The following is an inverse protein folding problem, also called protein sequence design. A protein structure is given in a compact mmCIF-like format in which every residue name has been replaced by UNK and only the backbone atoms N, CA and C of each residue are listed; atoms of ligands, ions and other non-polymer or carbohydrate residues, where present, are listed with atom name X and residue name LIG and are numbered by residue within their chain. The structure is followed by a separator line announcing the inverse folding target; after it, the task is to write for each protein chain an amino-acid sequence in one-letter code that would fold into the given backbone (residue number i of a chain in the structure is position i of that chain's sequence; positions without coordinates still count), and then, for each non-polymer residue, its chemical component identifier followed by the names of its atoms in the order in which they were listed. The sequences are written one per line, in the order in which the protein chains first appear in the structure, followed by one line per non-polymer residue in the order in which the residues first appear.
data_IF_905829124549
#
_entry.id   IF_905829124549
#
_cell.length_a   1.000
_cell.length_b   1.000
_cell.length_c   1.000
_cell.angle_alpha   90.00
_cell.angle_beta   90.00
_cell.angle_gamma   90.00
#
_symmetry.space_group_name_H-M   'P 1'
#
loop_
_entity.id
_entity.type
_entity.pdbx_description
1 polymer ?
#
# COMPACT_ATOMS: atom_id res chain seq x y z
N UNK A 1 33.35 32.57 -45.66
CA UNK A 1 32.30 32.83 -44.64
C UNK A 1 30.99 32.97 -45.86
N UNK A 2 30.97 32.53 -46.58
CA UNK A 2 29.19 32.33 -47.19
C UNK A 2 28.95 30.57 -47.73
N UNK A 3 29.41 29.84 -47.17
CA UNK A 3 29.39 28.45 -47.37
C UNK A 3 28.38 27.89 -46.12
N UNK A 4 28.10 27.97 -45.07
CA UNK A 4 27.93 27.41 -43.70
C UNK A 4 26.57 27.82 -43.04
N UNK A 5 26.24 28.50 -43.41
CA UNK A 5 24.44 29.20 -43.17
C UNK A 5 23.85 27.78 -43.59
N UNK A 6 23.71 27.47 -44.52
CA UNK A 6 22.11 26.41 -45.01
C UNK A 6 22.39 25.49 -44.16
N UNK A 7 23.33 24.65 -43.85
CA UNK A 7 23.34 23.45 -42.87
C UNK A 7 22.87 23.62 -41.52
N UNK A 8 23.67 25.06 -41.05
CA UNK A 8 23.41 24.93 -39.56
C UNK A 8 21.54 25.88 -39.59
N UNK A 9 21.12 26.13 -40.78
CA UNK A 9 19.26 26.48 -40.65
C UNK A 9 18.74 25.28 -40.26
N UNK A 10 19.27 23.96 -41.83
CA UNK A 10 18.47 22.74 -41.36
C UNK A 10 18.50 21.96 -40.43
N UNK A 11 19.63 22.27 -39.65
CA UNK A 11 20.14 21.18 -38.21
C UNK A 11 18.94 22.05 -37.22
N UNK A 12 18.97 23.44 -37.34
CA UNK A 12 18.29 24.16 -36.36
C UNK A 12 16.59 23.59 -36.41
N UNK A 13 16.24 23.43 -37.70
CA UNK A 13 14.42 23.53 -38.10
C UNK A 13 14.46 22.04 -37.54
N UNK A 14 15.41 20.91 -38.03
CA UNK A 14 15.18 19.84 -37.55
C UNK A 14 14.67 19.33 -35.90
N UNK A 15 15.80 20.26 -35.25
CA UNK A 15 15.95 20.07 -33.53
C UNK A 15 14.18 21.02 -33.38
N UNK A 16 13.91 22.11 -34.24
CA UNK A 16 12.47 22.71 -33.49
C UNK A 16 11.11 21.87 -33.86
N UNK A 17 11.94 21.09 -35.12
CA UNK A 17 10.54 20.15 -35.47
C UNK A 17 10.60 18.83 -34.28
N UNK A 18 11.41 18.10 -34.20
CA UNK A 18 11.67 17.10 -32.89
C UNK A 18 10.94 17.55 -31.70
N UNK A 19 11.16 18.76 -31.05
CA UNK A 19 10.88 19.33 -29.99
C UNK A 19 9.37 19.65 -29.84
N UNK A 20 8.88 20.18 -31.10
CA UNK A 20 7.33 20.24 -31.49
C UNK A 20 6.86 19.22 -30.65
N UNK A 21 7.16 18.22 -32.00
CA UNK A 21 6.74 16.89 -32.34
C UNK A 21 6.55 16.10 -30.76
N UNK A 22 7.67 16.06 -30.06
CA UNK A 22 7.67 15.75 -28.60
C UNK A 22 7.05 15.99 -27.39
N UNK A 23 6.77 17.37 -27.78
CA UNK A 23 6.17 18.46 -26.75
C UNK A 23 4.25 18.25 -27.29
N UNK A 24 4.41 18.57 -28.74
CA UNK A 24 2.23 17.29 -28.63
C UNK A 24 2.21 16.61 -28.65
N UNK A 25 3.55 15.62 -28.54
CA UNK A 25 2.82 13.93 -28.03
C UNK A 25 2.70 14.20 -26.79
N UNK A 26 3.47 14.47 -25.59
CA UNK A 26 3.47 14.71 -24.12
C UNK A 26 2.23 15.35 -23.86
N UNK A 27 1.83 16.38 -24.40
CA UNK A 27 0.17 17.14 -24.17
C UNK A 27 -1.05 16.30 -24.47
N UNK A 28 -0.61 15.42 -25.87
CA UNK A 28 -1.99 15.02 -26.34
C UNK A 28 -2.12 13.73 -25.27
N UNK A 29 -1.15 13.41 -24.86
CA UNK A 29 -1.64 12.07 -23.73
C UNK A 29 -2.07 12.39 -22.18
N UNK A 30 -1.84 14.02 -21.93
CA UNK A 30 -2.57 13.94 -21.20
C UNK A 30 -4.24 14.94 -21.08
N UNK A 31 -4.78 15.28 -22.63
CA UNK A 31 -5.96 15.77 -22.61
C UNK A 31 -7.08 15.36 -23.11
N UNK A 32 -7.07 13.85 -23.38
CA UNK A 32 -7.52 13.54 -23.76
C UNK A 32 -9.05 11.87 -23.38
N UNK A 33 -8.87 12.15 -22.03
CA UNK A 33 -9.67 11.67 -20.92
C UNK A 33 -10.92 12.47 -20.90
N UNK A 34 -12.16 12.24 -21.52
CA UNK A 34 -13.08 13.58 -20.88
C UNK A 34 -13.41 12.60 -19.52
N UNK A 35 -13.64 13.86 -18.56
CA UNK A 35 -13.34 14.33 -17.07
C UNK A 35 -14.61 13.05 -16.88
N UNK A 36 -14.23 11.84 -16.29
CA UNK A 36 -15.80 10.73 -16.53
C UNK A 36 -16.60 11.57 -14.84
N UNK A 37 -17.64 11.96 -14.87
CA UNK A 37 -18.69 12.02 -13.93
C UNK A 37 -18.77 11.14 -13.10
N UNK A 38 -17.65 10.66 -12.17
CA UNK A 38 -17.92 9.32 -11.47
C UNK A 38 -18.74 9.54 -10.54
N UNK A 39 -19.74 8.63 -10.68
CA UNK A 39 -20.88 8.89 -9.62
C UNK A 39 -20.12 8.49 -8.17
N UNK A 40 -20.50 9.19 -7.22
CA UNK A 40 -20.31 9.19 -5.87
C UNK A 40 -21.65 7.96 -5.52
N UNK A 41 -20.74 7.18 -4.10
CA UNK A 41 -21.89 6.59 -3.55
C UNK A 41 -22.35 7.62 -2.56
N UNK A 42 -23.52 7.27 -2.52
CA UNK A 42 -24.37 8.43 -1.35
C UNK A 42 -25.22 8.08 -0.18
N UNK A 43 -24.69 6.81 -0.15
CA UNK A 43 -24.99 6.21 1.02
C UNK A 43 -24.91 4.99 1.78
N UNK A 44 -24.67 4.62 2.90
CA UNK A 44 -24.90 3.25 3.35
C UNK A 44 -25.05 1.97 2.72
N UNK A 45 -24.13 0.74 3.27
CA UNK A 45 -24.10 -0.57 2.51
C UNK A 45 -23.99 -0.51 0.86
N UNK A 46 -23.12 0.21 0.09
CA UNK A 46 -23.32 0.68 -1.20
C UNK A 46 -22.15 -0.49 -1.05
N UNK A 47 -22.35 -1.49 -2.23
CA UNK A 47 -21.51 -2.60 -2.80
C UNK A 47 -20.80 -2.07 -3.82
N UNK A 48 -19.76 -1.89 -4.05
CA UNK A 48 -18.38 -1.66 -5.02
C UNK A 48 -19.58 -1.81 -6.47
N UNK A 49 -19.25 -1.34 -7.62
CA UNK A 49 -20.35 -0.99 -8.88
C UNK A 49 -19.20 -1.82 -9.67
N UNK A 50 -17.83 -2.20 -9.83
CA UNK A 50 -17.29 -2.68 -10.26
C UNK A 50 -17.31 -4.16 -9.51
N UNK A 51 -17.04 -5.45 -10.37
CA UNK A 51 -16.73 -6.53 -9.92
C UNK A 51 -15.35 -6.64 -9.26
N UNK A 52 -14.71 -7.37 -8.57
CA UNK A 52 -13.21 -7.32 -7.76
C UNK A 52 -12.36 -7.89 -8.57
N UNK A 53 -11.15 -6.96 -8.28
CA UNK A 53 -10.42 -6.42 -9.36
C UNK A 53 -8.70 -7.47 -8.97
N UNK A 54 -8.39 -7.88 -9.67
CA UNK A 54 -7.30 -8.40 -10.14
C UNK A 54 -6.04 -7.59 -9.68
N UNK A 55 -6.42 -6.43 -9.39
CA UNK A 55 -5.19 -5.35 -8.68
C UNK A 55 -5.02 -5.28 -7.55
N UNK A 56 -3.35 -4.91 -7.20
CA UNK A 56 -2.88 -5.07 -5.64
C UNK A 56 -2.28 -3.57 -5.75
N UNK A 57 -2.24 -2.42 -6.59
CA UNK A 57 -1.63 -1.86 -6.20
C UNK A 57 -2.75 -0.27 -6.85
N UNK A 58 -2.64 0.80 -6.29
CA UNK A 58 -3.09 2.39 -6.58
C UNK A 58 -4.55 1.61 -6.25
N UNK A 59 -4.86 0.95 -5.87
CA UNK A 59 -6.67 0.48 -4.89
C UNK A 59 -7.28 1.92 -5.00
N UNK A 60 -6.96 2.86 -4.76
CA UNK A 60 -7.69 4.28 -5.06
C UNK A 60 -8.30 4.66 -6.62
N UNK A 61 -7.50 4.19 -7.46
CA UNK A 61 -7.78 4.93 -8.40
C UNK A 61 -9.01 5.41 -9.49
N UNK A 62 -9.90 4.38 -8.93
CA UNK A 62 -11.56 3.97 -9.46
C UNK A 62 -12.09 3.91 -8.04
N UNK A 63 -12.67 4.85 -7.91
CA UNK A 63 -13.85 5.09 -6.35
C UNK A 63 -15.16 3.77 -6.85
N UNK A 64 -15.29 3.43 -7.95
CA UNK A 64 -16.37 2.60 -8.64
C UNK A 64 -15.71 0.50 -7.73
N UNK A 65 -14.51 1.20 -7.85
CA UNK A 65 -14.25 -0.36 -7.08
C UNK A 65 -14.10 -0.45 -5.34
N UNK A 66 -14.94 0.56 -4.74
CA UNK A 66 -14.84 0.58 -3.49
C UNK A 66 -15.85 0.66 -3.01
N UNK A 67 -16.39 -0.15 -2.03
CA UNK A 67 -17.84 0.03 -1.61
C UNK A 67 -17.46 0.65 -0.10
N UNK A 68 -19.01 0.50 0.66
CA UNK A 68 -19.33 1.49 2.18
C UNK A 68 -20.53 0.28 2.71
N UNK A 69 -19.54 0.27 3.77
CA UNK A 69 -20.92 -0.65 4.82
C UNK A 69 -21.25 0.61 6.12
N UNK A 70 -22.28 0.51 6.74
CA UNK A 70 -22.25 1.19 7.90
C UNK A 70 -22.94 0.39 9.01
N UNK A 71 -22.57 0.91 10.26
CA UNK A 71 -23.16 0.01 11.26
C UNK A 71 -23.49 1.23 12.42
N UNK A 72 -25.20 1.12 13.32
CA UNK A 72 -25.53 1.79 13.94
C UNK A 72 -26.06 3.43 13.01
N UNK A 73 -26.54 3.11 11.95
CA UNK A 73 -27.00 4.35 11.23
C UNK A 73 -25.95 6.02 11.61
N UNK A 74 -25.07 6.13 10.93
CA UNK A 74 -23.44 6.95 11.10
C UNK A 74 -24.52 8.18 10.08
N UNK A 75 -25.62 7.74 9.46
CA UNK A 75 -26.43 8.52 8.25
C UNK A 75 -27.54 9.44 8.40
N UNK A 76 -27.43 10.98 8.63
CA UNK A 76 -28.17 12.14 8.86
C UNK A 76 -28.54 12.42 6.93
N UNK A 77 -29.85 11.86 7.04
CA UNK A 77 -31.05 12.60 5.59
C UNK A 77 -30.20 13.68 5.09
N UNK A 78 -29.76 14.66 5.80
CA UNK A 78 -29.20 15.75 5.39
C UNK A 78 -28.04 15.38 4.85
N UNK A 79 -27.00 14.57 5.39
CA UNK A 79 -25.44 14.82 5.34
C UNK A 79 -25.30 13.13 4.66
N UNK A 80 -25.44 12.61 3.85
CA UNK A 80 -25.30 10.77 3.52
C UNK A 80 -23.37 11.38 3.29
N UNK A 81 -23.00 10.10 3.59
CA UNK A 81 -21.83 10.04 2.82
C UNK A 81 -21.10 10.22 2.40
N UNK A 82 -20.62 11.05 1.65
CA UNK A 82 -20.07 11.89 0.33
C UNK A 82 -18.63 11.09 0.11
N UNK A 83 -18.61 10.17 -0.69
CA UNK A 83 -18.20 9.48 -1.54
C UNK A 83 -17.49 10.28 -2.72
N UNK A 84 -16.43 11.16 -2.91
CA UNK A 84 -16.21 12.01 -3.91
C UNK A 84 -14.51 11.40 -4.10
N UNK A 85 -13.92 11.73 -5.58
CA UNK A 85 -12.83 11.25 -5.66
C UNK A 85 -12.44 12.78 -5.59
N UNK A 86 -11.51 13.37 -4.65
CA UNK A 86 -11.13 14.44 -4.81
C UNK A 86 -9.99 14.47 -5.63
N UNK A 87 -10.05 15.42 -6.86
CA UNK A 87 -9.41 15.94 -7.27
C UNK A 87 -8.04 16.63 -6.66
N UNK A 88 -7.18 16.32 -5.64
CA UNK A 88 -6.11 16.62 -5.11
C UNK A 88 -5.58 18.29 -5.92
N UNK A 89 -5.58 19.18 -5.64
CA UNK A 89 -4.41 19.98 -6.12
C UNK A 89 -3.41 19.76 -5.60
N UNK A 90 -2.93 18.72 -5.15
CA UNK A 90 -1.77 18.00 -4.68
C UNK A 90 -1.25 16.99 -5.51
N UNK A 91 -1.49 16.89 -7.09
CA UNK A 91 -1.03 16.39 -8.04
C UNK A 91 -1.27 14.33 -8.06
N UNK A 92 -2.31 13.85 -7.37
CA UNK A 92 -2.68 12.44 -7.73
C UNK A 92 -3.71 12.36 -6.49
N UNK A 93 -4.86 11.30 -7.30
CA UNK A 93 -6.50 11.73 -7.09
C UNK A 93 -6.25 10.33 -5.84
N UNK A 94 -6.81 11.25 -4.64
CA UNK A 94 -7.22 10.00 -3.01
C UNK A 94 -8.41 9.84 -3.60
N UNK A 95 -8.66 9.02 -2.45
CA UNK A 95 -10.03 8.45 -2.28
C UNK A 95 -10.09 9.17 -0.70
N UNK A 96 -11.31 9.63 -0.62
CA UNK A 96 -11.91 10.42 0.31
C UNK A 96 -13.22 8.99 1.39
N UNK A 97 -12.70 9.22 2.50
CA UNK A 97 -13.94 8.27 3.11
C UNK A 97 -14.37 8.57 4.51
N UNK A 98 -15.86 8.79 4.24
CA UNK A 98 -16.02 9.93 5.52
C UNK A 98 -17.25 9.15 5.89
N UNK A 99 -17.39 10.33 7.73
CA UNK A 99 -18.00 9.63 8.76
C UNK A 99 -18.69 11.26 8.67
N UNK A 100 -19.68 11.51 8.05
CA UNK A 100 -21.08 12.27 7.27
C UNK A 100 -21.78 12.96 8.73
N UNK A 101 -22.41 11.86 9.88
CA UNK A 101 -22.78 12.13 11.05
C UNK A 101 -22.63 11.42 12.20
N UNK A 102 -22.33 11.41 12.97
CA UNK A 102 -22.20 10.30 13.81
C UNK A 102 -22.81 10.95 15.36
N UNK A 103 -24.25 11.26 15.19
CA UNK A 103 -25.15 11.22 15.78
C UNK A 103 -25.49 10.70 17.23
N UNK A 104 -25.02 9.13 17.31
CA UNK A 104 -24.95 8.23 17.84
C UNK A 104 -23.30 7.23 18.40
N UNK A 105 -22.99 7.16 19.81
CA UNK A 105 -21.96 6.16 20.02
C UNK A 105 -21.91 5.56 18.77
N UNK A 106 -20.55 4.81 18.75
CA UNK A 106 -20.29 3.76 17.92
C UNK A 106 -21.18 3.70 16.37
N UNK A 107 -21.21 4.64 16.09
CA UNK A 107 -21.50 4.47 14.57
C UNK A 107 -20.13 4.68 13.51
N UNK A 108 -20.30 3.61 12.78
CA UNK A 108 -19.38 3.17 12.17
C UNK A 108 -19.18 3.24 10.20
N UNK A 109 -18.18 3.71 10.21
CA UNK A 109 -17.99 4.01 8.33
C UNK A 109 -16.96 3.21 7.78
N UNK A 110 -17.16 1.97 7.00
CA UNK A 110 -16.31 0.76 6.17
C UNK A 110 -16.17 1.65 4.76
N UNK A 111 -14.60 1.87 4.43
CA UNK A 111 -14.45 1.99 3.13
C UNK A 111 -14.20 0.74 2.76
N UNK A 112 -14.43 -0.29 1.86
CA UNK A 112 -13.40 -1.31 1.81
C UNK A 112 -13.85 -1.73 0.04
N UNK A 113 -12.43 -2.37 -0.10
CA UNK A 113 -12.56 -2.96 -1.57
C UNK A 113 -12.16 -4.39 -1.71
N UNK A 114 -12.64 -5.19 -2.54
CA UNK A 114 -12.84 -6.63 -2.81
C UNK A 114 -12.14 -7.05 -4.04
N UNK A 115 -11.46 -7.65 -3.56
CA UNK A 115 -10.22 -8.26 -4.52
C UNK A 115 -10.65 -9.82 -4.94
N UNK A 116 -10.11 -10.47 -6.31
CA UNK A 116 -10.22 -11.75 -6.44
C UNK A 116 -9.42 -12.91 -5.34
N UNK A 117 -9.82 -13.65 -4.92
CA UNK A 117 -9.57 -15.13 -4.26
C UNK A 117 -8.16 -15.17 -4.38
N UNK A 118 -7.36 -15.29 -3.70
CA UNK A 118 -5.67 -15.85 -4.02
C UNK A 118 -6.03 -17.32 -2.87
N UNK A 119 -6.36 -18.63 -3.65
CA UNK A 119 -6.42 -19.67 -2.23
C UNK A 119 -4.70 -19.94 -2.10
N UNK A 120 -4.13 -19.78 -2.25
CA UNK A 120 -2.66 -20.31 -2.16
C UNK A 120 -1.91 -19.12 -1.32
N UNK A 121 -2.68 -17.43 -1.32
CA UNK A 121 -1.80 -16.78 -0.29
C UNK A 121 -1.98 -16.92 0.61
N UNK A 122 -0.50 -16.90 1.49
CA UNK A 122 -0.07 -16.94 2.78
C UNK A 122 0.48 -15.51 3.56
N UNK A 123 0.97 -14.48 2.59
CA UNK A 123 1.62 -13.21 3.52
C UNK A 123 0.84 -12.40 2.86
N UNK A 124 0.75 -11.54 3.61
CA UNK A 124 -0.39 -10.21 3.31
C UNK A 124 0.62 -8.79 3.66
N UNK A 125 0.42 -8.04 3.03
CA UNK A 125 1.26 -6.59 3.27
C UNK A 125 0.28 -5.67 2.41
N UNK A 126 -0.40 -4.95 3.66
CA UNK A 126 -1.15 -3.29 3.10
C UNK A 126 -0.34 -2.17 3.29
N UNK A 127 -0.59 -1.32 2.67
CA UNK A 127 -0.22 -0.01 2.24
C UNK A 127 -0.71 0.93 1.78
N UNK A 128 -0.65 1.99 2.76
CA UNK A 128 -1.41 3.53 1.68
C UNK A 128 -0.25 4.68 2.88
N UNK A 129 -0.72 5.76 1.81
CA UNK A 129 -0.96 6.72 2.73
C UNK A 129 -2.48 7.87 2.90
N UNK A 130 -2.45 8.22 4.55
CA UNK A 130 -3.53 8.73 4.40
C UNK A 130 -3.68 9.82 5.08
N UNK A 131 -4.26 11.15 4.92
CA UNK A 131 -4.38 12.04 5.51
C UNK A 131 -5.50 12.69 6.57
N UNK A 132 -5.63 13.43 7.90
CA UNK A 132 -6.38 13.32 8.80
C UNK A 132 -6.47 14.90 8.96
N UNK A 133 -7.32 15.41 8.75
CA UNK A 133 -7.95 16.84 9.34
C UNK A 133 -7.59 17.28 11.04
N UNK A 134 -7.21 18.31 11.11
CA UNK A 134 -7.51 18.77 12.31
C UNK A 134 -7.97 18.31 13.87
N UNK A 135 -7.41 17.14 14.44
CA UNK A 135 -8.24 16.86 15.50
C UNK A 135 -7.26 17.07 16.75
N UNK A 136 -7.43 16.75 17.97
CA UNK A 136 -6.68 17.06 19.39
C UNK A 136 -6.27 15.95 19.54
N UNK A 137 -5.14 15.07 20.49
CA UNK A 137 -4.39 14.16 20.84
C UNK A 137 -5.47 13.91 22.31
N UNK A 138 -6.00 13.05 22.60
CA UNK A 138 -6.75 12.61 23.39
C UNK A 138 -7.28 13.86 24.23
N UNK A 139 -8.17 13.98 23.45
CA UNK A 139 -8.90 15.15 23.67
C UNK A 139 -7.92 16.79 24.47
N UNK A 140 -6.77 16.66 24.30
CA UNK A 140 -5.64 17.73 24.85
C UNK A 140 -5.85 18.53 24.26
N UNK A 141 -6.64 20.06 24.67
CA UNK A 141 -6.95 21.33 24.32
C UNK A 141 -8.41 21.51 23.72
N UNK A 142 -9.05 20.51 24.05
CA UNK A 142 -10.65 20.63 23.03
C UNK A 142 -11.24 19.00 23.03
N UNK A 143 -12.04 19.09 22.66
CA UNK A 143 -12.59 17.26 22.01
C UNK A 143 -11.86 17.12 21.13
N UNK A 144 -11.93 15.69 20.53
CA UNK A 144 -10.94 15.08 19.51
C UNK A 144 -12.55 14.85 18.17
N UNK A 145 -11.97 15.22 16.94
CA UNK A 145 -13.12 14.85 16.22
C UNK A 145 -12.79 12.95 15.62
N UNK A 146 -11.65 12.54 16.06
CA UNK A 146 -11.15 11.26 15.62
C UNK A 146 -10.89 10.27 16.89
N UNK A 147 -11.74 9.44 17.08
CA UNK A 147 -12.06 8.55 18.46
C UNK A 147 -11.27 7.62 17.80
N UNK A 148 -11.73 6.48 17.30
CA UNK A 148 -10.50 5.75 16.37
C UNK A 148 -10.67 5.62 14.75
N UNK A 149 -9.79 5.01 14.30
CA UNK A 149 -9.35 4.48 13.16
C UNK A 149 -9.05 2.81 13.35
N UNK A 150 -9.64 2.19 12.18
CA UNK A 150 -9.01 1.06 12.02
C UNK A 150 -9.15 0.82 10.43
N UNK A 151 -7.55 -0.28 10.70
CA UNK A 151 -7.61 -0.82 9.26
C UNK A 151 -7.38 -2.30 9.14
N UNK A 152 -7.66 -3.17 8.06
CA UNK A 152 -8.17 -4.30 7.92
C UNK A 152 -7.78 -4.74 6.61
N UNK A 153 -7.58 -5.76 6.44
CA UNK A 153 -7.65 -6.64 5.72
C UNK A 153 -8.04 -8.43 5.81
N UNK A 154 -8.20 -8.88 4.72
CA UNK A 154 -9.56 -10.10 5.50
C UNK A 154 -8.85 -11.44 3.74
N UNK A 155 -9.02 -12.68 4.40
CA UNK A 155 -8.83 -13.71 3.24
C UNK A 155 -9.93 -14.34 3.64
N UNK A 156 -11.04 -14.17 2.90
CA UNK A 156 -12.45 -15.06 2.48
C UNK A 156 -11.90 -16.96 1.98
N UNK A 157 -11.85 -17.99 2.39
CA UNK A 157 -11.27 -18.78 2.15
C UNK A 157 -11.62 -20.39 2.35
N UNK A 158 -12.09 -21.64 2.16
CA UNK A 158 -13.19 -22.56 2.67
C UNK A 158 -13.58 -22.29 3.30
N UNK A 159 -14.61 -21.53 3.61
CA UNK A 159 -15.28 -20.94 4.66
C UNK A 159 -14.79 -20.91 5.78
N UNK A 160 -13.54 -20.46 6.13
CA UNK A 160 -12.99 -19.22 6.94
C UNK A 160 -12.51 -17.83 6.68
N UNK A 161 -12.42 -17.14 7.46
CA UNK A 161 -12.27 -15.71 8.02
C UNK A 161 -10.85 -15.42 8.63
N UNK A 162 -9.75 -15.46 7.60
CA UNK A 162 -8.60 -14.91 8.22
C UNK A 162 -8.53 -13.08 8.23
N UNK A 163 -8.90 -12.97 9.14
CA UNK A 163 -8.70 -11.37 9.66
C UNK A 163 -7.20 -10.60 10.01
N UNK A 164 -7.03 -9.47 9.74
CA UNK A 164 -5.72 -8.85 10.45
C UNK A 164 -6.50 -7.28 10.71
N UNK A 165 -6.51 -6.74 12.12
CA UNK A 165 -7.14 -5.59 11.81
C UNK A 165 -5.96 -4.83 13.12
N UNK A 166 -5.99 -4.08 12.81
CA UNK A 166 -5.26 -2.54 13.82
C UNK A 166 -6.21 -1.76 14.08
N UNK A 167 -7.03 -1.64 15.12
CA UNK A 167 -7.26 -0.31 15.54
C UNK A 167 -6.21 0.67 16.16
N UNK A 168 -6.25 2.28 15.76
CA UNK A 168 -5.84 3.08 15.95
C UNK A 168 -6.89 4.23 17.77
N UNK A 169 -6.36 3.76 18.51
CA UNK A 169 -7.63 4.82 19.61
C UNK A 169 -7.41 5.69 19.92
N UNK A 170 -7.97 7.10 19.62
CA UNK A 170 -7.07 8.05 19.70
C UNK A 170 -8.03 9.00 21.39
N UNK A 171 -8.75 8.40 21.63
CA UNK A 171 -10.40 8.51 22.74
C UNK A 171 -11.13 7.21 23.26
N UNK A 172 -10.43 6.76 24.14
CA UNK A 172 -11.41 5.57 25.18
C UNK A 172 -12.49 6.03 25.92
N UNK A 173 -13.20 5.04 25.53
CA UNK A 173 -14.67 4.95 25.85
C UNK A 173 -14.77 5.05 27.21
N UNK A 174 -14.44 5.26 27.85
CA UNK A 174 -14.67 5.42 29.55
C UNK A 174 -13.84 6.74 29.83
N UNK A 175 -14.22 7.61 30.39
CA UNK A 175 -14.03 8.89 31.32
C UNK A 175 -12.75 9.31 32.04
N UNK A 176 -11.40 8.32 31.96
CA UNK A 176 -10.28 8.79 32.52
C UNK A 176 -9.64 9.36 31.27
N UNK A 177 -9.39 10.58 31.97
CA UNK A 177 -7.98 11.51 30.87
C UNK A 177 -6.83 11.23 31.03
N UNK A 178 -6.94 10.33 31.51
CA UNK A 178 -5.65 9.55 31.79
C UNK A 178 -4.84 8.23 30.50
N UNK A 179 -5.78 7.87 29.36
CA UNK A 179 -5.34 6.72 28.63
C UNK A 179 -5.20 7.70 27.09
N UNK A 180 -3.82 7.73 27.39
CA UNK A 180 -2.99 8.10 26.04
C UNK A 180 -3.17 7.10 25.00
N UNK A 181 -3.28 7.49 23.52
CA UNK A 181 -4.05 6.96 22.59
C UNK A 181 -2.82 5.74 22.18
N UNK A 182 -3.51 4.98 21.71
CA UNK A 182 -2.78 3.38 21.87
C UNK A 182 -3.12 2.52 20.62
N UNK A 183 -2.74 1.49 20.12
CA UNK A 183 -2.92 0.94 19.30
C UNK A 183 -3.21 -0.56 19.87
N UNK A 184 -4.36 -1.29 19.11
CA UNK A 184 -5.09 -2.48 19.32
C UNK A 184 -5.46 -3.71 18.21
N UNK A 185 -5.52 -4.88 18.38
CA UNK A 185 -5.59 -5.87 17.33
C UNK A 185 -6.95 -6.42 17.70
N UNK A 186 -7.36 -7.18 16.72
CA UNK A 186 -8.50 -7.67 16.59
C UNK A 186 -8.31 -9.26 17.67
N UNK A 187 -8.85 -9.54 18.22
CA UNK A 187 -8.97 -11.25 18.31
C UNK A 187 -10.83 -11.49 18.28
N UNK A 188 -10.96 -12.48 17.16
CA UNK A 188 -12.60 -12.65 16.65
C UNK A 188 -12.92 -13.70 17.65
N UNK A 189 -13.71 -13.79 18.14
CA UNK A 189 -14.36 -15.26 18.78
C UNK A 189 -14.80 -16.29 17.95
N UNK A 190 -15.07 -17.46 18.49
CA UNK A 190 -15.66 -18.61 17.28
C UNK A 190 -16.63 -18.61 16.16
N UNK A 191 -17.77 -17.70 16.17
CA UNK A 191 -18.43 -16.78 15.24
C UNK A 191 -18.22 -16.51 14.09
N UNK A 192 -17.17 -16.06 14.17
CA UNK A 192 -16.44 -15.03 13.57
C UNK A 192 -17.38 -14.13 12.96
N UNK A 193 -18.10 -13.35 13.84
CA UNK A 193 -19.27 -12.59 13.87
C UNK A 193 -18.78 -11.45 15.16
N UNK A 194 -18.26 -12.13 16.19
CA UNK A 194 -18.01 -11.22 17.27
C UNK A 194 -16.70 -11.36 17.27
N UNK A 195 -16.37 -10.38 18.61
CA UNK A 195 -14.39 -10.08 19.06
C UNK A 195 -14.45 -9.10 19.91
N UNK A 196 -13.19 -8.85 20.56
CA UNK A 196 -12.50 -7.83 21.01
C UNK A 196 -11.33 -6.74 20.97
N UNK A 197 -11.53 -5.78 20.86
CA UNK A 197 -9.69 -5.21 20.46
C UNK A 197 -9.54 -5.20 21.87
N UNK A 198 -8.20 -5.77 21.58
CA UNK A 198 -7.20 -6.03 22.57
C UNK A 198 -6.04 -5.10 22.64
N UNK A 199 -5.28 -4.69 23.59
CA UNK A 199 -4.33 -4.21 24.09
C UNK A 199 -2.74 -4.86 23.06
N UNK A 200 -1.63 -4.26 22.90
CA UNK A 200 -0.84 -5.04 22.32
C UNK A 200 0.03 -5.23 23.23
N UNK A 201 0.67 -6.79 23.38
CA UNK A 201 1.49 -6.80 24.29
C UNK A 201 2.59 -5.73 24.54
N UNK A 202 3.28 -5.25 23.78
CA UNK A 202 4.11 -3.83 24.16
C UNK A 202 3.18 -2.64 23.67
N UNK A 203 2.63 -1.95 24.40
CA UNK A 203 1.90 -0.75 24.41
C UNK A 203 2.70 0.52 23.30
N UNK A 204 1.65 0.66 22.53
CA UNK A 204 2.31 1.81 21.36
C UNK A 204 1.33 2.98 21.77
N UNK A 205 2.13 4.09 21.76
CA UNK A 205 1.19 5.22 22.67
C UNK A 205 1.70 6.19 21.30
N UNK A 206 0.84 7.16 20.74
CA UNK A 206 1.38 8.11 19.77
C UNK A 206 -0.18 8.65 19.28
N UNK A 207 0.17 10.21 19.06
CA UNK A 207 -0.87 11.14 18.68
C UNK A 207 -0.31 11.25 17.21
N UNK A 208 -1.50 10.60 16.31
CA UNK A 208 -1.42 11.30 14.95
C UNK A 208 -1.51 13.05 14.81
N UNK A 209 -0.51 13.46 13.82
CA UNK A 209 -0.68 14.87 13.82
C UNK A 209 -1.57 15.29 12.69
N UNK A 210 -2.92 16.15 13.91
CA UNK A 210 -4.11 16.75 12.78
C UNK A 210 -3.20 17.90 11.16
N UNK A 211 -4.21 17.67 10.16
CA UNK A 211 -3.85 17.94 9.08
C UNK A 211 -2.54 17.80 8.16
N UNK A 212 -1.91 16.50 8.79
CA UNK A 212 -1.12 15.86 8.00
C UNK A 212 -1.21 14.62 7.27
N UNK A 213 -0.04 14.20 6.45
CA UNK A 213 -0.06 12.93 5.76
C UNK A 213 0.45 11.83 6.45
N UNK A 214 0.11 10.78 6.68
CA UNK A 214 0.53 9.93 7.54
C UNK A 214 0.91 8.66 6.12
N UNK A 215 2.11 7.64 6.73
CA UNK A 215 1.88 6.56 6.44
C UNK A 215 2.31 5.41 6.69
N UNK A 216 1.24 4.27 6.23
CA UNK A 216 0.86 3.04 7.18
C UNK A 216 1.22 2.32 6.23
N UNK A 217 1.73 0.72 6.73
CA UNK A 217 2.57 -0.24 6.10
C UNK A 217 1.84 -1.48 7.84
N UNK A 218 1.26 -2.38 7.32
CA UNK A 218 0.97 -3.14 7.74
C UNK A 218 1.05 -4.86 7.49
N UNK A 219 1.66 -5.92 7.89
CA UNK A 219 2.11 -7.20 7.59
C UNK A 219 1.79 -8.52 8.35
N UNK A 220 0.91 -9.35 7.72
CA UNK A 220 0.59 -10.13 8.41
C UNK A 220 0.68 -11.92 7.29
N UNK A 221 0.42 -12.90 8.11
CA UNK A 221 0.74 -14.18 7.56
C UNK A 221 -0.23 -15.28 8.15
N UNK A 222 -1.02 -15.98 7.41
CA UNK A 222 -1.59 -17.75 7.75
C UNK A 222 -0.07 -18.82 7.70
N UNK A 223 -0.05 -19.16 8.65
CA UNK A 223 1.00 -20.16 9.36
C UNK A 223 0.21 -21.24 8.72
N UNK A 224 1.29 -22.56 8.72
CA UNK A 224 1.05 -23.78 8.67
C UNK A 224 0.26 -24.26 9.21
N UNK A 225 -0.11 -24.40 10.11
CA UNK A 225 -1.49 -24.23 11.24
C UNK A 225 -2.81 -23.79 10.69
N UNK A 226 -2.84 -22.91 9.73
CA UNK A 226 -3.99 -22.77 9.08
C UNK A 226 -5.00 -21.12 10.02
N UNK A 227 -3.24 -20.61 10.96
CA UNK A 227 -3.59 -19.49 11.58
C UNK A 227 -3.31 -18.03 11.20
N UNK A 228 -3.72 -16.84 11.86
CA UNK A 228 -3.06 -15.93 11.62
C UNK A 228 -2.43 -15.14 12.68
N UNK A 229 -0.67 -14.87 11.66
CA UNK A 229 -0.12 -14.21 12.28
C UNK A 229 0.26 -13.00 12.37
N UNK A 230 0.02 -12.32 13.35
CA UNK A 230 0.20 -10.33 12.87
C UNK A 230 2.09 -10.58 13.25
N UNK A 231 2.58 -9.31 12.35
CA UNK A 231 4.28 -9.90 12.00
C UNK A 231 4.54 -8.13 12.27
N UNK A 232 3.73 -7.48 11.50
CA UNK A 232 4.79 -5.85 11.99
C UNK A 232 3.59 -4.91 11.31
N UNK A 233 3.47 -3.92 11.82
CA UNK A 233 3.31 -2.66 11.25
C UNK A 233 4.10 -1.55 11.33
N UNK A 234 4.09 -0.54 10.38
CA UNK A 234 4.92 1.12 10.62
C UNK A 234 4.25 1.75 10.23
N UNK A 235 4.29 3.04 10.84
CA UNK A 235 3.62 4.01 10.75
C UNK A 235 4.65 5.35 10.81
N UNK A 236 4.75 6.03 9.97
CA UNK A 236 5.74 7.42 9.27
C UNK A 236 7.27 6.57 9.89
N UNK A 237 7.19 5.43 9.40
CA UNK A 237 8.86 5.31 8.93
C UNK A 237 9.06 4.45 10.34
N UNK A 238 8.24 4.44 11.35
CA UNK A 238 8.71 3.60 12.97
C UNK A 238 8.01 2.27 12.79
N UNK A 239 8.36 1.57 13.08
CA UNK A 239 8.56 0.03 12.73
C UNK A 239 7.69 -0.59 13.85
N UNK A 240 6.76 -1.56 14.35
CA UNK A 240 6.24 -1.72 15.47
C UNK A 240 6.45 -3.36 15.39
N UNK A 241 6.84 -4.44 16.36
CA UNK A 241 7.08 -5.63 16.27
C UNK A 241 5.84 -5.96 16.81
N UNK A 242 4.83 -6.74 15.68
CA UNK A 242 3.88 -7.65 15.97
C UNK A 242 4.02 -8.90 16.39
N UNK A 243 4.88 -9.85 16.17
CA UNK A 243 5.20 -11.35 16.57
C UNK A 243 5.29 -11.67 18.10
N UNK A 244 5.05 -10.77 18.91
CA UNK A 244 4.91 -11.20 20.31
C UNK A 244 2.86 -11.78 20.68
N UNK A 245 2.36 -11.62 20.03
CA UNK A 245 0.67 -11.97 19.79
C UNK A 245 0.57 -13.12 19.21
N UNK A 246 -0.03 -13.41 19.91
CA UNK A 246 -0.37 -15.52 20.05
C UNK A 246 -0.89 -15.37 18.44
N UNK A 247 -0.92 -16.48 17.69
CA UNK A 247 -1.70 -16.91 16.58
C UNK A 247 -2.82 -17.12 16.69
N UNK A 248 -3.90 -16.80 15.75
CA UNK A 248 -5.53 -16.57 16.07
C UNK A 248 -6.00 -17.41 14.98
N UNK A 249 -6.76 -18.99 15.55
CA UNK A 249 -7.26 -19.20 14.70
C UNK A 249 -8.13 -18.48 13.66
N UNK A 250 -8.42 -18.72 12.38
CA UNK A 250 -9.63 -18.04 11.44
C UNK A 250 -10.83 -18.79 11.82
N UNK A 251 -11.96 -17.88 12.38
CA UNK A 251 -13.15 -18.38 12.92
C UNK A 251 -14.20 -18.88 11.63
N UNK A 252 -15.04 -19.43 11.32
CA UNK A 252 -15.49 -20.07 10.43
C UNK A 252 -16.78 -18.99 9.54
N UNK A 253 -16.79 -18.79 8.12
CA UNK A 253 -16.87 -17.85 7.51
C UNK A 253 -18.09 -18.47 6.19
N UNK A 254 -19.24 -17.63 6.45
CA UNK A 254 -20.20 -17.68 5.34
C UNK A 254 -19.89 -17.05 3.77
N UNK A 255 -19.05 -15.74 3.70
CA UNK A 255 -19.22 -15.11 2.47
C UNK A 255 -18.00 -16.40 1.68
N UNK A 256 -18.71 -15.74 0.35
CA UNK A 256 -17.67 -16.32 -0.55
C UNK A 256 -16.74 -15.94 -0.78
N UNK A 257 -15.78 -16.98 -1.21
CA UNK A 257 -14.04 -16.52 -1.52
C UNK A 257 -13.64 -15.59 -2.08
N UNK A 258 -12.60 -14.23 -1.02
CA UNK A 258 -12.41 -13.11 -1.82
C UNK A 258 -11.03 -12.76 -1.00
N UNK A 259 -10.53 -11.84 -1.50
CA UNK A 259 -9.64 -10.84 -0.52
C UNK A 259 -10.58 -9.27 -0.40
N UNK A 260 -10.36 -9.19 0.71
CA UNK A 260 -10.85 -7.55 1.33
C UNK A 260 -10.00 -6.52 1.85
N UNK A 261 -9.81 -5.66 1.78
CA UNK A 261 -9.18 -4.65 2.43
C UNK A 261 -10.24 -3.59 2.49
N UNK A 262 -9.97 -2.89 4.31
CA UNK A 262 -10.91 -1.74 5.24
C UNK A 262 -9.94 -0.87 5.54
N UNK A 263 -11.37 0.20 5.42
CA UNK A 263 -10.70 1.37 5.80
C UNK A 263 -11.95 1.63 7.14
N UNK A 264 -12.00 1.51 8.43
CA UNK A 264 -13.02 2.52 9.05
C UNK A 264 -13.08 3.79 9.97
N UNK A 265 -13.63 4.39 9.89
CA UNK A 265 -14.04 5.22 10.68
C UNK A 265 -15.18 5.00 11.56
N UNK A 266 -14.43 5.04 13.40
CA UNK A 266 -15.12 4.63 14.10
C UNK A 266 -15.57 5.79 15.38
N UNK A 267 -17.18 6.42 15.67
CA UNK A 267 -17.03 7.12 16.33
C UNK A 267 -17.07 6.98 18.04
N UNK A 268 -16.33 5.67 18.24
CA UNK A 268 -16.39 5.23 19.75
C UNK A 268 -17.58 5.84 20.87
N UNK A 269 -17.22 6.88 21.78
CA UNK A 269 -17.95 7.41 22.41
C UNK A 269 -19.05 8.50 21.71
N UNK A 270 -18.36 9.54 20.67
CA UNK A 270 -19.03 10.47 20.23
C UNK A 270 -18.95 10.56 18.72
N UNK A 271 -19.82 10.90 18.21
CA UNK A 271 -19.80 11.04 16.54
C UNK A 271 -19.44 12.59 15.88
N UNK A 272 -18.58 12.94 16.43
CA UNK A 272 -18.47 14.66 15.33
C UNK A 272 -17.91 13.83 13.80
N UNK A 273 -18.55 14.60 12.69
CA UNK A 273 -18.16 14.27 11.11
C UNK A 273 -16.95 14.69 11.21
N UNK A 274 -15.93 13.38 10.27
CA UNK A 274 -14.97 13.63 9.93
C UNK A 274 -14.36 13.17 8.85
N UNK A 275 -13.60 13.12 8.20
CA UNK A 275 -12.97 12.30 7.07
C UNK A 275 -11.48 12.02 7.09
N UNK A 276 -11.54 11.06 5.96
CA UNK A 276 -9.83 10.62 6.08
C UNK A 276 -9.72 10.79 4.14
N UNK A 277 -8.70 11.01 3.90
CA UNK A 277 -8.12 10.97 2.68
C UNK A 277 -7.20 9.65 2.21
N UNK A 278 -7.01 9.02 1.42
CA UNK A 278 -6.57 7.43 1.29
C UNK A 278 -5.82 7.83 -0.09
N UNK A 279 -4.59 7.29 -0.17
CA UNK A 279 -3.87 7.43 -1.75
C UNK A 279 -2.48 6.32 -1.25
N UNK A 280 -2.20 6.19 -2.61
CA UNK A 280 -1.13 5.12 -2.66
C UNK A 280 -1.32 3.79 -1.95
N UNK A 281 -2.82 3.19 -2.09
CA UNK A 281 -3.23 2.22 -1.40
C UNK A 281 -3.09 0.30 -2.07
N UNK A 282 -2.20 0.23 -1.55
CA UNK A 282 -1.53 -1.46 -2.20
C UNK A 282 -1.37 -2.17 -1.19
N UNK A 283 -2.11 -3.13 -2.12
CA UNK A 283 -2.18 -4.49 -1.01
C UNK A 283 -1.76 -5.98 -1.85
N UNK A 284 -0.90 -6.67 -1.47
CA UNK A 284 -0.02 -7.52 -1.61
C UNK A 284 -0.39 -9.05 -0.82
N UNK A 285 -1.13 -9.43 -1.84
CA UNK A 285 -1.12 -11.48 -1.39
C UNK A 285 -0.30 -12.21 -2.40
N UNK A 286 0.64 -12.92 -1.07
CA UNK A 286 1.30 -13.80 -2.21
C UNK A 286 1.94 -15.32 -1.21
N UNK A 287 1.89 -15.72 -2.31
CA UNK A 287 1.94 -17.29 -1.81
C UNK A 287 2.84 -17.66 -0.82
N UNK A 288 4.34 -17.11 -1.06
CA UNK A 288 5.09 -17.14 -0.50
C UNK A 288 6.34 -15.90 -0.02
N UNK A 289 7.00 -16.11 0.92
CA UNK A 289 7.69 -14.94 0.91
C UNK A 289 9.11 -15.36 1.17
N UNK A 290 10.02 -14.38 0.30
CA UNK A 290 11.33 -14.52 0.37
C UNK A 290 12.28 -13.51 0.80
N UNK A 291 12.59 -13.78 2.13
CA UNK A 291 13.28 -12.45 2.75
C UNK A 291 14.79 -12.57 3.03
N UNK A 292 15.17 -11.31 2.29
CA UNK A 292 16.70 -10.46 1.86
C UNK A 292 17.00 -10.34 3.53
N UNK A 293 18.08 -10.88 3.73
CA UNK A 293 18.88 -10.80 5.46
C UNK A 293 19.97 -10.43 5.24
N UNK A 294 20.56 -10.31 4.36
CA UNK A 294 22.47 -9.94 3.67
C UNK A 294 22.48 -9.08 3.11
N UNK A 295 22.91 -7.96 3.17
CA UNK A 295 23.79 -6.45 2.76
C UNK A 295 24.53 -6.82 1.42
N UNK A 296 25.28 -8.09 1.49
CA UNK A 296 26.34 -8.92 0.41
C UNK A 296 25.75 -9.47 -0.18
N UNK A 297 25.77 -9.61 -1.77
CA UNK A 297 25.65 -10.18 -2.75
C UNK A 297 26.46 -10.30 -3.52
N UNK A 298 26.49 -11.78 -3.67
CA UNK A 298 27.90 -11.96 -5.32
C UNK A 298 26.73 -12.28 -6.87
N UNK A 299 25.64 -12.15 -6.67
CA UNK A 299 24.70 -12.15 -7.84
C UNK A 299 24.66 -13.59 -7.98
N UNK A 300 25.14 -14.86 -7.73
CA UNK A 300 25.18 -16.20 -8.00
C UNK A 300 23.69 -16.24 -7.96
N UNK A 301 22.80 -16.12 -7.35
CA UNK A 301 21.90 -16.89 -6.62
C UNK A 301 22.22 -17.96 -5.57
N UNK A 302 23.45 -18.87 -5.19
CA UNK A 302 23.84 -19.34 -4.23
C UNK A 302 23.57 -19.20 -2.83
N UNK A 303 23.63 -18.29 -2.58
CA UNK A 303 23.69 -17.98 -1.10
C UNK A 303 21.95 -17.54 -0.64
N UNK A 304 21.55 -18.57 0.74
CA UNK A 304 20.10 -18.26 1.33
C UNK A 304 19.87 -17.32 1.77
N UNK A 305 18.93 -15.81 1.95
CA UNK A 305 18.94 -14.92 2.43
C UNK A 305 19.12 -13.60 1.61
N UNK A 306 20.55 -13.79 0.35
CA UNK A 306 20.69 -12.83 -0.39
C UNK A 306 19.74 -12.31 -1.33
N UNK A 307 19.61 -11.41 -1.90
CA UNK A 307 18.71 -10.43 -2.80
C UNK A 307 18.54 -11.67 -4.39
N UNK A 308 19.64 -11.77 -4.67
CA UNK A 308 19.86 -12.57 -6.02
C UNK A 308 19.12 -14.32 -5.49
N UNK A 309 19.54 -14.17 -4.86
CA UNK A 309 18.68 -16.02 -4.24
C UNK A 309 17.40 -15.84 -3.99
N UNK A 310 17.03 -14.71 -3.64
CA UNK A 310 15.14 -14.32 -3.66
C UNK A 310 14.99 -13.96 -5.01
N UNK A 311 15.49 -14.12 -5.92
CA UNK A 311 15.19 -13.33 -7.23
C UNK A 311 15.01 -14.86 -8.28
N UNK A 312 16.51 -15.50 -7.56
CA UNK A 312 16.34 -16.74 -8.37
C UNK A 312 15.08 -17.36 -8.02
N UNK A 313 14.50 -17.33 -6.97
CA UNK A 313 13.72 -18.43 -6.40
C UNK A 313 12.10 -17.97 -6.26
N UNK A 314 12.14 -16.63 -5.96
CA UNK A 314 10.67 -16.31 -6.37
C UNK A 314 9.87 -16.27 -7.77
N UNK A 315 8.97 -17.26 -7.76
CA UNK A 315 7.71 -17.17 -8.75
C UNK A 315 6.58 -15.95 -8.78
N UNK A 316 5.58 -16.58 -9.61
CA UNK A 316 4.40 -15.61 -9.79
C UNK A 316 3.81 -15.60 -8.29
N UNK A 317 3.10 -14.33 -8.11
CA UNK A 317 2.26 -14.57 -6.98
C UNK A 317 3.42 -14.92 -5.66
N UNK A 318 4.86 -14.75 -5.75
CA UNK A 318 5.58 -14.70 -4.66
C UNK A 318 6.20 -13.44 -4.67
N UNK A 319 6.18 -13.03 -2.83
CA UNK A 319 7.20 -11.57 -2.73
C UNK A 319 8.64 -11.91 -2.00
N UNK A 320 9.47 -10.63 -2.54
CA UNK A 320 10.73 -10.14 -2.40
C UNK A 320 10.36 -9.80 -0.90
N UNK A 321 10.69 -9.74 0.03
CA UNK A 321 11.03 -8.82 1.11
C UNK A 321 12.47 -8.57 1.59
N UNK A 322 12.68 -7.60 2.67
CA UNK A 322 13.65 -7.05 3.21
C UNK A 322 13.54 -6.82 4.95
N UNK A 323 14.71 -7.70 5.17
CA UNK A 323 15.18 -7.40 6.96
C UNK A 323 15.23 -6.25 7.27
N UNK A 324 14.47 -5.49 8.31
CA UNK A 324 15.42 -3.78 8.69
C UNK A 324 16.23 -3.54 8.37
N UNK A 325 17.00 -4.29 8.79
CA UNK A 325 18.46 -3.87 8.91
C UNK A 325 19.49 -3.97 7.50
N UNK A 326 18.42 -4.31 6.46
CA UNK A 326 18.96 -4.57 5.00
C UNK A 326 17.99 -2.69 4.49
N UNK A 327 19.09 -2.10 4.32
CA UNK A 327 18.61 -1.17 3.68
C UNK A 327 19.39 -0.91 2.40
N UNK A 328 20.44 -1.67 2.11
CA UNK A 328 21.11 -1.55 0.88
C UNK A 328 21.82 -3.35 0.42
N UNK A 329 21.70 -3.58 -0.87
CA UNK A 329 22.46 -4.89 -1.16
C UNK A 329 23.89 -4.11 -2.06
N UNK A 330 25.07 -4.87 -2.00
CA UNK A 330 25.93 -4.53 -2.89
C UNK A 330 26.45 -5.90 -3.49
N UNK A 331 26.56 -5.23 -4.37
CA UNK A 331 26.68 -6.74 -5.38
C UNK A 331 28.57 -6.10 -5.72
N UNK A 332 28.73 -8.01 -5.63
CA UNK A 332 30.19 -7.44 -5.94
C UNK A 332 30.92 -8.70 -6.78
N UNK A 333 29.72 -9.20 -7.44
CA UNK A 333 30.32 -10.29 -8.70
C UNK A 333 30.29 -9.91 -10.05
N UNK A 334 30.67 -11.05 -11.08
CA UNK A 334 29.93 -11.11 -12.19
C UNK A 334 28.10 -10.95 -12.13
N UNK A 335 27.88 -9.68 -12.88
CA UNK A 335 26.58 -10.32 -12.93
C UNK A 335 25.85 -10.88 -14.23
N UNK A 336 25.07 -12.22 -14.28
CA UNK A 336 24.61 -12.76 -15.43
C UNK A 336 23.24 -12.54 -15.62
N UNK A 337 22.31 -12.32 -15.28
CA UNK A 337 20.84 -11.83 -15.45
C UNK A 337 20.18 -11.57 -13.72
N UNK A 338 19.73 -10.93 -13.32
CA UNK A 338 18.83 -10.58 -12.53
C UNK A 338 16.81 -10.20 -13.18
N UNK A 339 16.88 -11.38 -14.08
CA UNK A 339 15.67 -11.76 -14.22
C UNK A 339 14.55 -11.97 -13.41
N UNK A 340 13.67 -10.65 -12.94
CA UNK A 340 12.79 -10.80 -11.68
C UNK A 340 11.32 -12.19 -12.79
N UNK A 341 11.34 -12.94 -12.49
CA UNK A 341 10.28 -14.26 -12.69
C UNK A 341 8.84 -13.50 -13.07
N UNK A 342 8.30 -13.94 -14.22
CA UNK A 342 7.33 -12.98 -14.39
C UNK A 342 6.07 -13.02 -12.76
N UNK A 343 5.55 -12.33 -12.35
CA UNK A 343 4.79 -11.86 -11.81
C UNK A 343 4.97 -12.03 -10.24
N UNK A 344 6.55 -12.47 -9.80
CA UNK A 344 6.92 -11.76 -8.86
C UNK A 344 7.13 -10.59 -8.00
N UNK A 345 7.15 -10.36 -6.99
CA UNK A 345 6.78 -8.85 -6.43
C UNK A 345 7.98 -8.61 -5.41
N UNK A 346 8.45 -7.16 -5.64
CA UNK A 346 9.79 -6.78 -4.89
C UNK A 346 9.13 -6.14 -4.10
N UNK A 347 9.08 -5.70 -2.86
CA UNK A 347 8.44 -5.04 -1.71
C UNK A 347 9.62 -4.51 -0.87
N UNK A 348 10.08 -3.44 -1.26
CA UNK A 348 11.00 -3.17 -0.34
C UNK A 348 10.24 -1.61 0.84
N UNK A 349 10.86 -0.40 0.28
CA UNK A 349 10.47 0.70 1.52
C UNK A 349 10.34 2.44 1.12
N UNK A 350 9.18 2.64 0.90
CA UNK A 350 9.12 3.95 0.13
C UNK A 350 9.20 5.05 1.35
N UNK A 351 10.61 5.24 1.43
CA UNK A 351 10.85 6.86 1.71
C UNK A 351 12.03 7.32 1.86
N UNK A 352 12.85 8.68 1.27
CA UNK A 352 13.71 9.27 1.04
C UNK A 352 14.83 8.92 2.03
N UNK A 353 14.40 8.24 3.18
CA UNK A 353 15.81 7.98 3.85
C UNK A 353 16.39 6.09 4.43
N UNK A 354 14.82 5.75 3.60
CA UNK A 354 14.83 3.78 3.92
C UNK A 354 14.76 3.06 2.76
N UNK A 355 14.53 3.97 1.69
CA UNK A 355 14.37 3.04 -0.22
C UNK A 355 15.58 2.06 0.09
N UNK A 356 15.30 0.70 0.15
CA UNK A 356 16.20 -0.12 -0.75
C UNK A 356 16.87 0.38 -1.69
N UNK A 357 18.16 0.15 -1.28
CA UNK A 357 19.06 0.49 -2.50
C UNK A 357 20.05 -0.87 -3.09
N UNK A 358 19.05 -1.23 -4.68
CA UNK A 358 20.25 -2.22 -5.06
C UNK A 358 21.17 -1.37 -5.81
N UNK A 359 22.57 -1.75 -5.37
CA UNK A 359 23.81 -1.40 -5.77
C UNK A 359 24.69 -2.16 -6.42
N UNK A 360 25.02 -1.66 -7.60
CA UNK A 360 25.74 -2.88 -8.75
C UNK A 360 27.10 -2.02 -8.87
N UNK A 361 27.74 -1.07 -7.85
CA UNK A 361 29.02 -0.48 -8.05
C UNK A 361 30.60 -1.20 -8.08
N UNK A 362 29.96 -2.60 -7.21
CA UNK A 362 31.43 -4.12 -7.39
C UNK A 362 30.91 -4.73 -8.31
N UNK A 363 30.47 -4.49 -9.69
CA UNK A 363 30.25 -5.37 -10.65
C UNK A 363 31.09 -4.65 -11.83
N UNK A 364 31.09 -6.01 -12.89
CA UNK A 364 32.16 -5.88 -13.90
C UNK A 364 31.32 -4.98 -14.80
N UNK A 365 32.29 -4.34 -15.95
CA UNK A 365 32.06 -3.51 -17.07
C UNK A 365 31.19 -3.96 -18.04
N UNK A 366 30.01 -4.82 -17.71
CA UNK A 366 29.02 -5.04 -18.55
C UNK A 366 27.75 -5.64 -17.81
N UNK A 367 27.61 -5.07 -16.46
CA UNK A 367 26.41 -5.33 -15.60
C UNK A 367 25.37 -4.66 -15.98
N UNK A 368 24.11 -5.50 -16.00
CA UNK A 368 22.78 -4.55 -15.85
C UNK A 368 21.99 -4.98 -14.55
N UNK A 369 21.38 -3.82 -14.18
CA UNK A 369 20.61 -4.09 -12.85
C UNK A 369 19.50 -4.69 -13.12
N UNK A 370 18.29 -4.46 -12.31
CA UNK A 370 16.94 -5.44 -12.54
C UNK A 370 16.03 -5.36 -13.80
N UNK A 371 15.56 -6.61 -13.98
CA UNK A 371 15.16 -6.84 -15.62
C UNK A 371 13.71 -7.29 -15.17
N UNK A 372 12.55 -6.76 -15.37
CA UNK A 372 11.37 -7.06 -15.13
C UNK A 372 10.41 -7.86 -16.51
N UNK A 373 10.07 -8.79 -16.32
CA UNK A 373 9.83 -10.14 -17.85
C UNK A 373 8.33 -9.64 -17.72
N UNK A 374 7.65 -9.05 -16.61
CA UNK A 374 6.33 -9.10 -17.05
C UNK A 374 5.62 -8.92 -15.76
N UNK A 375 4.45 -8.09 -15.70
CA UNK A 375 3.55 -8.37 -14.57
C UNK A 375 4.09 -8.19 -13.32
N UNK A 376 5.27 -7.75 -13.11
CA UNK A 376 5.99 -7.56 -11.94
C UNK A 376 5.20 -6.26 -11.10
N UNK A 377 5.74 -6.61 -9.77
CA UNK A 377 5.40 -5.44 -9.08
C UNK A 377 6.64 -4.92 -8.37
N UNK A 378 7.29 -3.45 -8.27
CA UNK A 378 8.38 -3.30 -7.47
C UNK A 378 7.22 -2.02 -6.78
N UNK A 379 7.75 -2.11 -5.58
CA UNK A 379 7.87 -0.72 -4.40
C UNK A 379 8.74 -0.50 -3.75
N UNK A 380 9.18 0.71 -3.75
CA UNK A 380 10.54 1.22 -3.02
C UNK A 380 11.27 0.72 -2.90
N UNK A 381 11.85 0.60 -4.07
CA UNK A 381 13.54 0.55 -4.95
C UNK A 381 14.48 1.33 -5.36
N UNK A 382 15.58 1.52 -5.14
CA UNK A 382 16.50 2.35 -6.17
C UNK A 382 17.40 1.64 -6.35
N UNK A 383 17.74 1.58 -7.93
CA UNK A 383 18.56 0.48 -8.72
C UNK A 383 19.68 1.57 -9.16
N UNK A 384 20.57 1.30 -8.58
CA UNK A 384 21.68 2.15 -8.76
C UNK A 384 23.17 1.61 -9.22
N UNK A 385 24.03 2.36 -9.86
CA UNK A 385 25.35 2.20 -10.29
C UNK A 385 25.99 0.79 -10.63
N UNK A 386 24.89 0.09 -11.79
CA UNK A 386 25.12 -0.94 -12.62
C UNK A 386 25.78 -0.16 -14.04
N UNK A 387 26.70 -0.99 -14.43
CA UNK A 387 27.52 -0.37 -15.92
C UNK A 387 26.66 -0.33 -16.90
N UNK A 388 25.39 -0.85 -17.28
CA UNK A 388 24.96 -0.71 -18.48
C UNK A 388 23.83 -0.19 -17.83
N UNK A 389 22.48 -0.51 -18.02
CA UNK A 389 21.38 -0.37 -17.49
C UNK A 389 20.68 -0.82 -15.94
N UNK A 390 20.60 0.37 -15.20
CA UNK A 390 19.83 0.02 -14.09
C UNK A 390 18.53 -0.89 -14.21
N UNK A 391 17.28 -0.32 -14.40
CA UNK A 391 16.61 -1.18 -14.66
C UNK A 391 16.10 -1.45 -15.84
N UNK A 392 15.44 -2.46 -16.65
CA UNK A 392 15.54 -3.16 -17.50
C UNK A 392 13.97 -3.43 -18.23
N UNK A 393 13.20 -3.23 -18.58
CA UNK A 393 11.64 -3.04 -19.09
C UNK A 393 11.40 -3.80 -20.41
N UNK A 394 11.53 -5.13 -21.02
CA UNK A 394 11.66 -5.76 -22.17
C UNK A 394 9.66 -5.09 -23.23
N UNK A 395 10.49 -5.05 -24.17
CA UNK A 395 8.64 -4.05 -24.68
C UNK A 395 7.95 -5.10 -24.42
N UNK A 396 7.84 -6.66 -24.59
CA UNK A 396 6.94 -7.61 -24.76
C UNK A 396 6.42 -7.84 -23.16
N UNK A 397 7.33 -6.88 -22.35
CA UNK A 397 6.71 -7.75 -21.14
C UNK A 397 5.19 -6.96 -20.48
N UNK A 398 4.27 -7.77 -19.67
CA UNK A 398 3.62 -7.27 -19.66
C UNK A 398 3.33 -5.85 -18.82
N UNK A 399 2.14 -6.19 -17.89
CA UNK A 399 1.80 -4.83 -17.15
C UNK A 399 2.57 -5.04 -15.65
N UNK A 400 3.86 -4.46 -16.31
CA UNK A 400 4.92 -3.78 -14.76
C UNK A 400 4.31 -3.29 -13.70
N UNK A 401 4.38 -3.07 -12.32
CA UNK A 401 3.36 -1.78 -12.11
C UNK A 401 4.87 -1.61 -11.07
N UNK A 402 5.03 -0.14 -10.99
CA UNK A 402 6.11 0.41 -10.20
C UNK A 402 5.74 1.88 -9.76
N UNK A 403 6.05 1.92 -7.69
CA UNK A 403 5.72 2.40 -7.17
C UNK A 403 7.11 2.99 -6.28
N UNK A 404 7.21 3.98 -5.76
CA UNK A 404 8.78 4.65 -5.45
C UNK A 404 9.81 3.73 -6.39
N UNK A 405 10.10 3.59 -7.18
CA UNK A 405 11.38 3.22 -7.73
C UNK A 405 12.12 4.09 -8.43
N UNK A 406 13.25 4.39 -7.96
CA UNK A 406 13.94 5.17 -8.51
C UNK A 406 15.79 4.73 -9.22
N UNK A 407 16.37 5.28 -10.03
CA UNK A 407 17.05 4.83 -10.31
C UNK A 407 18.44 5.81 -10.78
N UNK A 408 19.94 5.89 -10.38
CA UNK A 408 20.47 6.62 -10.30
C UNK A 408 20.65 6.96 -11.91
N UNK A 409 20.82 8.04 -12.39
CA UNK A 409 21.72 8.47 -13.73
C UNK A 409 22.98 7.92 -13.39
N UNK A 410 23.40 7.81 -14.76
CA UNK A 410 24.63 7.22 -15.08
C UNK A 410 25.84 8.63 -15.00
#
# INVERSE_FOLDING_TARGET
MKQWFPELLLTITIIIMVVLTLTVKLYSVHLLAPPRTHLAATGCDQAPTNPPSARALFLERYAEDWGVYCENSPISPYNPPIWQKLYSSYGGGSLECALASGSAAYSNVYCYHDMNSKPNAKSFILSFSFWIPATTCNNQGGESIIQALEFTFNKYYQSKRYEFALQYQNVWDGYGVNDEPSWHYWIPTADGISGSWTNLPNPIHQCLQGNSWHTFLFEGEINSSDQVVYKNFTLDGIANDLTTIAPQTAPASTFGEKLTISVQLDSNSHGDPYKLLLNKINFIAATKRWEVATQADDGTGGTSGAFSWAIKNAGIDEAITFQPSVTKINFTGSLNYHNLQVGALIYGRCSAKAEITIDGAGTGANSKGLVLNGNNLLYGVKVAKFSLQQLSIPLASGNNQLTCVSTSKL
#
